data_IF_889692374013
#
_entry.id   IF_889692374013
#
_cell.length_a   1.000
_cell.length_b   1.000
_cell.length_c   1.000
_cell.angle_alpha   90.00
_cell.angle_beta   90.00
_cell.angle_gamma   90.00
#
_symmetry.space_group_name_H-M   'P 1'
#
loop_
_entity.id
_entity.type
_entity.pdbx_description
1 polymer ?
#
# COMPACT_ATOMS: atom_id res chain seq x y z
N UNK A 1 27.84 4.86 -6.86
CA UNK A 1 27.61 5.61 -5.99
C UNK A 1 27.74 7.14 -6.47
N UNK A 2 26.77 7.79 -5.47
CA UNK A 2 26.98 9.19 -5.42
C UNK A 2 28.41 9.99 -5.06
N UNK A 3 29.41 10.95 -5.88
CA UNK A 3 30.51 11.43 -6.00
C UNK A 3 30.15 13.27 -6.56
N UNK A 4 30.38 13.82 -5.39
CA UNK A 4 30.20 15.38 -5.86
C UNK A 4 29.02 15.48 -6.80
N UNK A 5 27.66 15.04 -6.41
CA UNK A 5 26.66 15.11 -7.04
C UNK A 5 26.31 14.29 -8.19
N UNK A 6 27.39 13.87 -8.59
CA UNK A 6 27.47 12.91 -9.83
C UNK A 6 27.16 11.31 -9.72
N UNK A 7 26.19 10.30 -10.03
CA UNK A 7 26.30 9.22 -10.23
C UNK A 7 27.90 8.15 -10.80
N UNK A 8 28.70 7.65 -10.30
CA UNK A 8 29.83 6.84 -10.85
C UNK A 8 29.18 5.59 -10.54
N UNK A 9 29.54 4.41 -11.76
CA UNK A 9 29.42 2.96 -11.80
C UNK A 9 30.52 2.46 -11.08
N UNK A 10 30.16 1.76 -10.17
CA UNK A 10 30.90 0.71 -9.08
C UNK A 10 30.85 -0.69 -8.74
N UNK A 11 31.75 -1.28 -8.87
CA UNK A 11 31.57 -3.10 -8.40
C UNK A 11 30.42 -3.26 -7.54
N UNK A 12 29.84 -4.43 -7.39
CA UNK A 12 28.93 -5.22 -6.28
C UNK A 12 29.97 -4.99 -5.02
N UNK A 13 31.29 -5.35 -5.43
CA UNK A 13 31.75 -5.87 -3.76
C UNK A 13 32.31 -4.13 -3.37
N UNK A 14 32.47 -3.42 -4.26
CA UNK A 14 32.63 -1.70 -3.52
C UNK A 14 31.61 -1.53 -2.99
N UNK A 15 30.49 -1.60 -3.51
CA UNK A 15 29.73 -1.13 -3.17
C UNK A 15 28.62 -1.80 -1.89
N UNK A 16 28.94 -3.17 -1.31
CA UNK A 16 28.31 -3.78 -0.63
C UNK A 16 29.72 -3.18 0.87
N UNK A 17 30.72 -3.23 0.55
CA UNK A 17 32.34 -2.74 1.50
C UNK A 17 31.39 -1.04 1.89
N UNK A 18 31.40 -0.22 1.36
CA UNK A 18 30.47 0.90 1.37
C UNK A 18 29.45 0.69 2.79
N UNK A 19 28.60 0.06 2.14
CA UNK A 19 27.29 -0.25 2.91
C UNK A 19 27.57 -0.72 4.26
N UNK A 20 28.24 -1.55 4.41
CA UNK A 20 29.02 -2.54 5.45
C UNK A 20 29.34 -1.54 6.35
N UNK A 21 30.57 -1.09 5.97
CA UNK A 21 31.46 0.05 6.80
C UNK A 21 30.08 1.42 7.65
N UNK A 22 28.89 1.28 6.48
CA UNK A 22 28.24 2.96 7.25
C UNK A 22 26.90 2.15 8.26
N UNK A 23 26.59 0.77 8.27
CA UNK A 23 25.77 0.29 9.22
C UNK A 23 27.16 -0.48 9.98
N UNK A 24 28.16 -0.59 10.03
CA UNK A 24 29.14 -0.93 11.70
C UNK A 24 29.40 0.25 12.15
N UNK A 25 29.34 1.52 11.67
CA UNK A 25 29.57 2.32 12.30
C UNK A 25 28.25 3.50 12.78
N UNK A 26 27.22 3.08 12.59
CA UNK A 26 25.93 3.84 13.07
C UNK A 26 25.33 2.92 14.09
N UNK A 27 24.35 3.65 15.08
CA UNK A 27 23.77 3.03 15.82
C UNK A 27 22.96 2.34 15.65
N UNK A 28 21.86 1.16 15.84
CA UNK A 28 21.37 0.58 14.84
C UNK A 28 19.89 0.39 15.21
N UNK A 29 19.35 1.57 16.11
CA UNK A 29 18.05 2.60 16.12
C UNK A 29 18.16 3.55 15.23
N UNK A 30 19.30 4.08 14.51
CA UNK A 30 19.43 5.29 13.21
C UNK A 30 19.29 4.55 11.90
N UNK A 31 19.21 3.35 11.72
CA UNK A 31 18.48 2.97 10.83
C UNK A 31 17.44 2.28 10.70
N UNK A 32 17.08 2.39 9.03
CA UNK A 32 15.79 2.64 8.67
C UNK A 32 15.66 1.82 7.21
N UNK A 33 14.33 1.59 7.09
CA UNK A 33 14.30 0.87 5.67
C UNK A 33 12.52 1.03 5.21
N UNK A 34 12.47 1.34 3.99
CA UNK A 34 11.03 1.29 3.35
C UNK A 34 10.84 0.19 2.20
N UNK A 35 10.04 -0.19 1.72
CA UNK A 35 9.72 -1.30 0.96
C UNK A 35 8.50 -0.62 0.01
N UNK A 36 8.59 -0.60 -1.18
CA UNK A 36 7.88 -0.09 -2.00
C UNK A 36 6.48 -0.48 -2.65
N UNK A 37 5.60 0.33 -3.31
CA UNK A 37 4.32 -0.72 -3.94
C UNK A 37 4.30 -1.39 -4.89
N UNK A 38 5.20 -1.32 -5.46
CA UNK A 38 5.32 -2.97 -6.98
C UNK A 38 6.19 -3.80 -6.27
N UNK A 39 6.99 -3.95 -5.15
CA UNK A 39 7.94 -4.88 -5.04
C UNK A 39 7.00 -6.53 -4.39
N UNK A 40 7.83 -6.96 -4.97
CA UNK A 40 7.21 -8.90 -4.78
C UNK A 40 7.27 -9.32 -3.30
N UNK A 41 6.43 -10.33 -2.73
CA UNK A 41 6.18 -11.19 -1.20
C UNK A 41 7.76 -11.26 -0.96
N UNK A 42 8.15 -11.87 -2.22
CA UNK A 42 9.43 -12.57 -1.73
C UNK A 42 10.52 -11.39 -1.11
N UNK A 43 10.70 -10.32 -2.24
CA UNK A 43 11.17 -8.82 -1.42
C UNK A 43 11.31 -8.66 -0.54
N UNK A 44 9.79 -8.54 -0.30
CA UNK A 44 9.10 -8.12 0.90
C UNK A 44 10.02 -8.85 1.86
N UNK A 45 9.44 -9.86 2.05
CA UNK A 45 10.07 -11.15 3.06
C UNK A 45 11.27 -11.31 3.18
N UNK A 46 12.19 -11.41 1.92
CA UNK A 46 13.45 -10.99 2.40
C UNK A 46 14.09 -9.70 3.19
N UNK A 47 13.54 -8.75 2.76
CA UNK A 47 13.90 -6.99 3.61
C UNK A 47 13.30 -6.92 4.54
N UNK A 48 12.33 -7.88 5.17
CA UNK A 48 12.11 -8.19 6.56
C UNK A 48 13.27 -8.76 7.40
N UNK A 49 13.26 -9.89 6.38
CA UNK A 49 14.26 -11.06 7.18
C UNK A 49 15.68 -10.51 7.26
N UNK A 50 16.30 -9.56 6.42
CA UNK A 50 17.48 -8.76 6.59
C UNK A 50 17.55 -7.75 7.65
N UNK A 51 16.23 -7.26 7.85
CA UNK A 51 16.10 -6.30 9.31
C UNK A 51 16.46 -7.30 10.37
N UNK A 52 15.38 -7.76 10.39
CA UNK A 52 15.11 -8.96 11.54
C UNK A 52 16.53 -9.67 12.55
N UNK A 53 17.03 -10.34 11.12
CA UNK A 53 17.95 -11.65 11.14
C UNK A 53 19.43 -10.77 10.76
N UNK A 54 19.70 -9.86 10.08
CA UNK A 54 21.44 -9.40 9.83
C UNK A 54 21.12 -8.00 10.91
N UNK A 55 20.67 -6.99 10.49
CA UNK A 55 20.65 -6.22 11.31
C UNK A 55 20.35 -6.04 12.60
N UNK A 56 19.21 -6.90 13.46
CA UNK A 56 18.41 -7.60 14.70
C UNK A 56 17.69 -5.25 14.63
N UNK A 57 16.49 -5.10 13.66
CA UNK A 57 16.47 -3.90 14.40
C UNK A 57 14.85 -4.00 13.82
N UNK A 58 13.81 -3.38 13.97
CA UNK A 58 12.20 -3.30 13.74
C UNK A 58 12.07 -1.65 12.95
N UNK A 59 13.09 -1.47 12.65
CA UNK A 59 12.57 0.11 11.82
C UNK A 59 12.45 0.10 10.62
N UNK A 60 11.44 -0.62 9.55
CA UNK A 60 10.81 -0.71 8.90
C UNK A 60 9.62 -1.12 8.52
N UNK A 61 9.02 -0.41 7.46
CA UNK A 61 7.79 -0.04 6.54
C UNK A 61 7.18 0.10 5.77
N UNK A 62 6.10 -0.46 4.72
CA UNK A 62 5.91 -0.72 3.53
C UNK A 62 4.92 0.96 3.07
N UNK A 63 4.46 1.32 4.38
CA UNK A 63 3.40 2.65 3.80
C UNK A 63 4.40 3.57 3.38
N UNK A 64 4.14 4.88 2.69
CA UNK A 64 4.48 6.33 2.40
C UNK A 64 4.16 7.08 2.60
N UNK A 65 2.60 6.85 3.59
CA UNK A 65 1.83 7.85 4.31
C UNK A 65 1.68 7.11 5.80
N UNK A 66 0.90 8.07 6.57
CA UNK A 66 0.48 7.60 7.80
C UNK A 66 -0.79 7.55 7.93
N UNK A 67 -1.60 6.74 6.91
CA UNK A 67 -2.89 5.92 6.77
C UNK A 67 -2.88 5.05 8.03
N UNK A 68 -4.15 5.30 8.89
CA UNK A 68 -4.48 4.11 9.61
C UNK A 68 -4.67 2.75 8.85
N UNK A 69 -3.98 1.86 9.61
CA UNK A 69 -4.57 0.05 9.29
C UNK A 69 -4.33 -0.57 10.73
N UNK A 70 -5.38 -1.33 10.67
CA UNK A 70 -5.49 -2.45 11.88
C UNK A 70 -4.88 -3.83 11.09
N UNK A 71 -3.90 -4.06 11.24
CA UNK A 71 -3.22 -5.44 11.32
C UNK A 71 -3.40 -6.84 11.89
N UNK A 72 -4.12 -7.10 13.01
CA UNK A 72 -4.87 -7.57 14.05
C UNK A 72 -5.48 -8.57 13.32
N UNK A 73 -6.47 -8.48 12.48
CA UNK A 73 -7.27 -9.11 11.66
C UNK A 73 -7.24 -9.09 10.18
N UNK A 74 -6.99 -10.28 9.65
CA UNK A 74 -6.73 -10.13 8.07
C UNK A 74 -8.34 -9.47 7.28
N UNK A 75 -9.12 -9.80 7.71
CA UNK A 75 -10.55 -9.04 7.45
C UNK A 75 -10.36 -7.55 7.58
N UNK A 76 -9.46 -6.59 7.94
CA UNK A 76 -9.30 -5.72 8.51
C UNK A 76 -8.98 -4.56 7.54
N UNK A 77 -7.88 -5.38 6.44
CA UNK A 77 -7.35 -4.29 5.66
C UNK A 77 -7.37 -5.07 3.79
N UNK A 78 -8.87 -5.91 3.98
CA UNK A 78 -9.01 -6.58 3.02
C UNK A 78 -10.43 -6.28 1.75
N UNK A 79 -10.41 -6.35 1.05
CA UNK A 79 -11.83 -6.31 0.21
C UNK A 79 -12.44 -7.33 0.22
N UNK A 80 -13.55 -7.56 1.25
CA UNK A 80 -13.77 -8.98 1.68
C UNK A 80 -15.36 -8.96 1.31
N UNK A 81 -15.99 -8.06 0.72
CA UNK A 81 -16.98 -9.02 -0.22
C UNK A 81 -17.13 -9.64 -1.14
N UNK A 82 -15.59 -9.89 -1.86
CA UNK A 82 -15.05 -10.42 -2.92
C UNK A 82 -15.22 -9.09 -4.13
N UNK A 83 -14.24 -9.70 -5.07
CA UNK A 83 -14.36 -8.79 -6.68
C UNK A 83 -15.39 -8.72 -7.38
N UNK A 84 -16.11 -10.60 -7.37
CA UNK A 84 -17.01 -10.83 -7.87
C UNK A 84 -18.71 -10.57 -7.31
N UNK A 85 -18.17 -10.31 -5.71
CA UNK A 85 -19.64 -9.93 -5.11
C UNK A 85 -20.03 -8.59 -5.56
N UNK A 86 -19.25 -7.60 -5.84
CA UNK A 86 -19.81 -6.23 -6.49
C UNK A 86 -20.73 -6.59 -7.50
N UNK A 87 -21.21 -7.73 -8.47
CA UNK A 87 -22.43 -7.78 -8.98
C UNK A 87 -23.27 -8.28 -8.35
N UNK A 88 -23.58 -8.52 -7.07
CA UNK A 88 -24.37 -9.28 -5.84
C UNK A 88 -25.31 -8.13 -5.19
N UNK A 89 -24.08 -7.03 -5.20
CA UNK A 89 -24.07 -5.87 -3.97
C UNK A 89 -26.04 -5.41 -4.42
N UNK A 90 -26.45 -4.88 -3.44
CA UNK A 90 -27.80 -3.95 -3.87
C UNK A 90 -27.44 -2.78 -2.91
N UNK A 91 -26.60 -2.54 -2.60
CA UNK A 91 -26.08 -1.04 -2.30
C UNK A 91 -24.44 -0.97 -2.00
N UNK A 92 -23.82 0.12 -3.01
CA UNK A 92 -22.27 0.32 -2.61
C UNK A 92 -22.10 1.59 -1.86
N UNK A 93 -21.61 2.14 -1.01
CA UNK A 93 -21.29 2.83 -0.45
C UNK A 93 -19.89 3.39 -0.80
N UNK A 94 -19.34 4.40 -1.30
CA UNK A 94 -18.09 4.81 -1.72
C UNK A 94 -17.37 5.97 -0.90
N UNK A 95 -16.77 5.85 0.18
CA UNK A 95 -16.19 6.60 0.79
C UNK A 95 -14.30 6.80 1.05
N UNK A 96 -14.14 7.70 0.53
CA UNK A 96 -12.46 8.37 0.59
C UNK A 96 -12.17 7.71 -0.50
N UNK A 97 -12.90 7.52 -1.53
CA UNK A 97 -11.73 6.43 -2.83
C UNK A 97 -12.56 7.34 -4.36
N UNK A 98 -11.84 7.46 -5.25
CA UNK A 98 -12.60 7.18 -6.60
C UNK A 98 -12.00 6.40 -7.49
N UNK A 99 -13.61 5.10 -7.55
CA UNK A 99 -12.61 4.17 -8.21
C UNK A 99 -12.45 4.22 -9.51
N UNK A 100 -13.05 5.10 -10.44
CA UNK A 100 -12.62 5.33 -11.59
C UNK A 100 -11.58 5.55 -11.58
N UNK A 101 -10.09 6.22 -10.98
CA UNK A 101 -8.92 6.66 -11.44
C UNK A 101 -8.07 5.40 -10.29
N UNK A 102 -8.51 4.55 -9.17
CA UNK A 102 -7.33 3.91 -8.26
C UNK A 102 -7.73 3.06 -8.48
N UNK A 103 -9.27 2.19 -9.34
CA UNK A 103 -9.30 0.89 -9.30
C UNK A 103 -10.63 0.10 -10.62
N UNK A 104 -9.87 0.86 -11.70
CA UNK A 104 -10.47 0.92 -12.85
C UNK A 104 -11.57 -0.45 -13.35
N UNK A 105 -11.06 -1.49 -12.89
CA UNK A 105 -11.67 -2.74 -13.08
C UNK A 105 -12.57 -3.01 -12.34
N UNK A 106 -12.39 -2.34 -10.82
CA UNK A 106 -13.80 -2.08 -9.86
C UNK A 106 -14.89 -1.33 -10.51
N UNK A 107 -14.38 -0.11 -10.83
CA UNK A 107 -15.24 0.74 -11.30
C UNK A 107 -16.16 -0.22 -12.87
N UNK A 108 -15.41 -0.48 -13.33
CA UNK A 108 -16.09 -0.76 -14.85
C UNK A 108 -17.13 -2.36 -14.09
N UNK A 109 -16.75 -2.89 -12.80
CA UNK A 109 -17.84 -3.79 -12.23
C UNK A 109 -18.86 -3.36 -11.61
N UNK A 110 -18.33 -2.25 -11.10
CA UNK A 110 -19.70 -1.17 -10.21
C UNK A 110 -21.08 -0.62 -11.42
N UNK A 111 -20.03 -0.62 -12.12
CA UNK A 111 -21.20 -0.08 -13.59
C UNK A 111 -21.98 -1.09 -14.10
N UNK A 112 -21.16 -2.16 -14.00
CA UNK A 112 -21.91 -3.39 -14.59
C UNK A 112 -23.32 -3.70 -13.42
N UNK A 113 -23.18 -3.63 -12.16
CA UNK A 113 -24.11 -4.22 -11.40
C UNK A 113 -24.71 -3.34 -11.57
N UNK A 114 -24.69 -1.71 -11.67
CA UNK A 114 -25.83 -0.49 -11.53
C UNK A 114 -26.92 -1.04 -12.44
N UNK A 115 -26.15 -1.22 -13.97
CA UNK A 115 -26.71 -1.63 -14.95
C UNK A 115 -27.81 -2.99 -15.28
N UNK A 116 -27.16 -3.69 -14.81
CA UNK A 116 -27.64 -5.11 -14.62
C UNK A 116 -28.83 -5.35 -13.36
N UNK A 117 -28.65 -5.12 -12.30
CA UNK A 117 -29.41 -5.01 -10.76
C UNK A 117 -29.66 -3.75 -10.20
N UNK A 118 -29.88 -2.67 -10.78
CA UNK A 118 -30.21 -1.61 -10.42
C UNK A 118 -29.72 -1.07 -8.72
N UNK A 119 -28.27 -1.62 -8.74
CA UNK A 119 -27.49 -1.46 -7.34
C UNK A 119 -27.24 0.10 -7.19
N UNK A 120 -28.25 0.22 -6.05
CA UNK A 120 -27.98 1.71 -5.49
C UNK A 120 -26.62 2.31 -5.20
N UNK A 121 -25.86 3.26 -5.83
CA UNK A 121 -24.51 3.62 -5.43
C UNK A 121 -24.63 5.24 -4.72
N UNK A 122 -23.83 5.11 -4.02
CA UNK A 122 -23.87 6.17 -2.96
C UNK A 122 -22.14 6.75 -3.06
N UNK A 123 -22.07 7.74 -2.77
CA UNK A 123 -20.26 7.85 -2.29
C UNK A 123 -20.51 9.69 -1.35
N UNK A 124 -19.70 9.76 -0.44
CA UNK A 124 -19.56 10.44 0.18
C UNK A 124 -19.14 11.48 -0.08
N UNK A 125 -18.35 12.01 -1.77
CA UNK A 125 -18.06 13.05 -2.01
C UNK A 125 -18.34 13.11 -3.49
N UNK A 126 -18.68 14.82 -4.20
CA UNK A 126 -18.86 14.51 -5.51
C UNK A 126 -17.85 13.76 -6.15
N UNK A 127 -17.26 12.81 -7.09
CA UNK A 127 -16.49 12.28 -7.64
C UNK A 127 -16.25 12.09 -8.91
N UNK A 128 -17.28 13.23 -9.56
CA UNK A 128 -17.24 13.31 -11.19
C UNK A 128 -18.00 12.10 -11.92
N UNK A 129 -17.53 12.58 -12.85
CA UNK A 129 -18.21 11.37 -13.69
C UNK A 129 -17.47 9.78 -13.53
N UNK A 130 -18.20 8.72 -12.65
CA UNK A 130 -18.31 7.64 -12.77
C UNK A 130 -18.48 6.34 -14.08
N UNK A 131 -18.81 7.11 -15.21
CA UNK A 131 -19.77 6.48 -16.30
C UNK A 131 -21.00 5.46 -15.51
N UNK A 132 -21.79 6.06 -14.41
CA UNK A 132 -23.20 5.62 -13.86
C UNK A 132 -23.29 6.83 -12.67
N UNK A 133 -24.34 6.84 -12.46
CA UNK A 133 -25.12 7.67 -11.93
C UNK A 133 -24.92 7.12 -10.38
N UNK A 134 -25.06 7.99 -9.16
CA UNK A 134 -25.02 7.90 -7.82
C UNK A 134 -24.87 9.13 -7.12
N UNK A 135 -25.36 8.61 -5.93
CA UNK A 135 -26.26 10.07 -4.67
C UNK A 135 -24.69 10.19 -4.61
N UNK A 136 -24.21 11.55 -4.33
CA UNK A 136 -23.51 12.36 -4.02
C UNK A 136 -23.91 13.08 -2.40
N UNK A 137 -23.39 12.82 -1.71
CA UNK A 137 -23.44 13.54 -0.13
C UNK A 137 -22.14 14.95 0.14
N UNK A 138 -22.48 15.40 1.30
CA UNK A 138 -21.61 16.65 1.42
C UNK A 138 -19.71 16.52 1.74
N UNK A 139 -19.83 15.52 1.67
CA UNK A 139 -17.90 15.03 2.01
C UNK A 139 -17.50 15.70 3.38
N UNK A 140 -18.60 15.69 4.58
CA UNK A 140 -18.20 15.75 5.56
C UNK A 140 -18.31 14.79 6.52
N UNK A 141 -17.13 14.39 7.56
CA UNK A 141 -16.45 13.30 8.51
C UNK A 141 -17.96 13.36 9.37
N UNK A 142 -18.40 14.47 9.89
CA UNK A 142 -19.14 14.48 10.59
C UNK A 142 -21.09 13.89 10.28
N UNK A 143 -20.57 13.71 8.89
CA UNK A 143 -22.07 12.97 8.55
C UNK A 143 -21.75 11.35 8.42
N UNK A 144 -20.81 10.96 8.36
CA UNK A 144 -20.70 9.28 8.25
C UNK A 144 -20.28 8.76 9.57
N UNK A 145 -19.93 9.86 10.77
CA UNK A 145 -20.19 9.26 11.98
C UNK A 145 -22.04 9.48 12.34
N UNK A 146 -22.73 10.63 11.91
CA UNK A 146 -24.16 10.83 11.64
C UNK A 146 -24.61 9.32 11.00
N UNK A 147 -24.11 8.65 10.01
CA UNK A 147 -24.48 7.63 9.56
C UNK A 147 -24.03 6.28 10.66
N UNK A 148 -23.07 6.12 10.86
CA UNK A 148 -22.27 5.15 11.51
C UNK A 148 -22.79 5.30 13.19
N UNK A 149 -23.81 6.13 13.49
CA UNK A 149 -24.86 5.88 14.71
C UNK A 149 -25.76 5.70 14.61
N UNK A 150 -26.18 5.22 13.24
CA UNK A 150 -27.63 4.87 12.84
C UNK A 150 -28.98 6.26 12.81
N UNK A 151 -28.60 7.38 13.01
CA UNK A 151 -29.47 8.16 13.18
C UNK A 151 -29.97 8.99 11.92
N UNK A 152 -29.52 8.16 10.77
CA UNK A 152 -29.30 9.06 9.14
C UNK A 152 -30.19 7.89 8.31
N UNK A 153 -30.72 8.58 7.10
CA UNK A 153 -31.46 7.89 6.50
C UNK A 153 -30.48 7.00 5.59
N UNK A 154 -29.48 7.26 5.42
CA UNK A 154 -28.72 6.27 4.86
C UNK A 154 -28.49 5.02 5.72
N UNK A 155 -28.49 5.18 7.03
CA UNK A 155 -28.26 3.93 7.89
C UNK A 155 -29.32 3.22 8.01
N UNK A 156 -30.75 3.71 7.54
CA UNK A 156 -31.88 3.48 7.10
C UNK A 156 -31.84 2.29 5.80
N UNK A 157 -31.09 2.93 5.03
CA UNK A 157 -30.54 2.12 3.84
C UNK A 157 -30.07 1.11 3.38
N UNK A 158 -28.31 0.99 4.14
CA UNK A 158 -27.90 0.16 4.83
C UNK A 158 -28.07 -0.79 5.50
N UNK A 159 -28.86 -0.57 6.59
CA UNK A 159 -29.81 -1.66 7.85
C UNK A 159 -30.06 -2.97 6.72
N UNK A 160 -31.52 -1.78 5.62
CA UNK A 160 -32.16 -2.76 4.41
C UNK A 160 -32.16 -3.58 3.58
N UNK A 161 -31.07 -3.15 2.83
CA UNK A 161 -30.08 -3.72 2.04
C UNK A 161 -29.62 -5.11 2.43
N UNK A 162 -29.99 -5.98 1.53
CA UNK A 162 -29.30 -7.12 1.63
C UNK A 162 -27.81 -7.73 1.32
N UNK A 163 -27.19 -7.49 0.99
CA UNK A 163 -26.10 -7.16 0.51
C UNK A 163 -24.76 -5.99 0.44
N UNK A 164 -25.49 -5.10 1.31
CA UNK A 164 -24.57 -3.89 1.52
C UNK A 164 -23.26 -3.63 1.28
N UNK A 165 -22.54 -3.42 0.56
CA UNK A 165 -21.29 -2.79 0.29
C UNK A 165 -20.36 -1.51 0.88
N UNK A 166 -19.76 -1.39 2.01
CA UNK A 166 -19.40 -0.38 2.24
C UNK A 166 -17.66 -0.22 1.86
N UNK A 167 -16.76 0.62 0.99
CA UNK A 167 -15.32 0.73 0.55
C UNK A 167 -14.90 1.86 0.85
N UNK A 168 -13.85 1.67 1.62
CA UNK A 168 -12.87 2.28 3.01
C UNK A 168 -11.88 2.55 1.80
N UNK A 169 -11.51 3.63 1.01
CA UNK A 169 -10.08 4.65 0.58
C UNK A 169 -9.24 4.76 0.80
N UNK A 170 -8.29 4.88 0.72
CA UNK A 170 -6.70 5.24 1.31
C UNK A 170 -7.00 7.12 1.47
N UNK A 171 -7.93 7.98 1.12
CA UNK A 171 -8.01 8.82 1.20
C UNK A 171 -8.85 9.01 2.94
N UNK A 172 -10.14 8.30 3.06
CA UNK A 172 -10.55 8.02 4.24
C UNK A 172 -9.37 7.65 5.58
N UNK A 173 -8.68 6.55 5.43
CA UNK A 173 -7.81 6.14 6.03
C UNK A 173 -6.31 6.88 6.41
N UNK A 174 -5.98 8.02 5.46
CA UNK A 174 -5.28 9.26 5.74
C UNK A 174 -5.86 10.62 6.39
N UNK A 175 -7.31 10.54 6.77
CA UNK A 175 -7.70 11.50 7.35
C UNK A 175 -7.64 11.77 9.08
N UNK A 176 -7.87 12.79 9.46
CA UNK A 176 -7.37 13.15 11.19
C UNK A 176 -8.12 11.76 11.88
N UNK A 177 -9.50 11.42 11.57
CA UNK A 177 -10.67 10.70 11.93
C UNK A 177 -10.49 9.32 11.62
N UNK A 178 -9.45 8.93 10.96
CA UNK A 178 -9.62 7.29 10.20
C UNK A 178 -9.49 6.23 11.18
N UNK A 179 -9.05 6.43 12.09
CA UNK A 179 -8.52 5.13 13.34
C UNK A 179 -10.33 5.44 13.99
N UNK A 180 -11.00 6.55 14.39
CA UNK A 180 -12.16 6.73 14.54
C UNK A 180 -13.68 5.83 13.73
N UNK A 181 -13.44 6.66 12.25
CA UNK A 181 -14.44 6.69 11.38
C UNK A 181 -14.26 4.62 10.97
N UNK A 182 -12.99 3.92 10.83
CA UNK A 182 -12.96 2.57 10.77
C UNK A 182 -13.52 1.73 11.81
N UNK A 183 -13.32 1.98 13.32
CA UNK A 183 -13.78 1.31 14.20
C UNK A 183 -15.22 1.87 14.83
N UNK A 184 -16.27 2.86 14.09
CA UNK A 184 -17.19 2.84 14.16
C UNK A 184 -18.15 2.67 12.59
N UNK A 185 -17.61 2.29 11.58
CA UNK A 185 -17.73 1.83 10.18
C UNK A 185 -17.96 -0.05 10.65
N UNK A 186 -16.76 -0.73 11.01
CA UNK A 186 -17.19 -1.73 11.34
C UNK A 186 -18.15 -2.45 12.69
N UNK A 187 -17.79 -1.65 13.53
CA UNK A 187 -19.15 -1.90 14.90
C UNK A 187 -20.34 -1.72 14.08
N UNK A 188 -20.68 -0.57 13.64
CA UNK A 188 -21.93 -0.43 12.85
C UNK A 188 -22.50 -1.75 12.46
N UNK A 189 -21.74 -1.77 11.17
CA UNK A 189 -21.91 -3.01 10.48
C UNK A 189 -22.07 -4.41 11.06
N UNK A 190 -21.29 -4.29 12.31
CA UNK A 190 -21.57 -5.63 12.81
C UNK A 190 -22.44 -5.86 13.77
N UNK A 191 -22.86 -4.68 14.52
CA UNK A 191 -24.49 -4.67 15.48
C UNK A 191 -25.59 -4.83 14.08
N UNK A 192 -25.51 -4.56 13.11
CA UNK A 192 -26.50 -4.75 11.88
C UNK A 192 -26.65 -5.89 11.22
N UNK A 193 -25.10 -6.60 11.74
CA UNK A 193 -25.80 -8.24 11.19
C UNK A 193 -24.73 -8.14 9.66
N UNK A 194 -24.88 -6.94 8.95
CA UNK A 194 -23.84 -7.28 7.69
C UNK A 194 -22.37 -7.42 7.65
N UNK A 195 -22.31 -8.04 8.81
CA UNK A 195 -20.66 -9.08 8.67
C UNK A 195 -21.31 -10.17 9.33
N UNK A 196 -21.25 -10.99 8.29
CA UNK A 196 -21.46 -12.10 8.91
C UNK A 196 -20.53 -13.38 7.84
N UNK A 197 -21.31 -14.94 8.10
CA UNK A 197 -20.23 -15.44 6.98
C UNK A 197 -20.72 -15.72 5.97
N UNK A 198 -21.96 -15.44 5.29
CA UNK A 198 -22.63 -15.48 3.64
C UNK A 198 -21.84 -14.04 3.36
N UNK A 199 -21.81 -12.94 3.98
CA UNK A 199 -21.98 -11.72 3.47
C UNK A 199 -20.62 -10.45 4.43
N UNK A 200 -19.60 -10.16 4.32
CA UNK A 200 -19.08 -8.96 5.13
C UNK A 200 -19.03 -7.87 4.14
N UNK A 201 -20.13 -6.73 4.42
CA UNK A 201 -19.92 -5.80 3.93
C UNK A 201 -18.66 -4.31 4.33
N UNK A 202 -17.79 -4.61 5.08
CA UNK A 202 -16.99 -4.25 5.69
C UNK A 202 -15.59 -4.28 4.46
N UNK A 203 -15.37 -3.51 3.65
CA UNK A 203 -14.37 -3.28 2.52
C UNK A 203 -12.90 -2.63 2.45
N UNK A 204 -11.71 -2.65 2.29
CA UNK A 204 -10.66 -1.78 1.85
C UNK A 204 -10.47 -1.68 0.74
N UNK A 205 -10.09 -0.47 0.32
CA UNK A 205 -9.69 -0.35 -1.39
C UNK A 205 -8.31 0.07 -1.22
N UNK A 206 -7.33 -0.71 -1.21
CA UNK A 206 -5.58 -0.55 -1.11
C UNK A 206 -5.35 -0.39 -3.15
N UNK A 207 -4.76 0.80 -3.26
CA UNK A 207 -4.20 1.16 -4.37
C UNK A 207 -3.20 0.59 -4.74
N UNK A 208 -2.29 0.04 -4.76
CA UNK A 208 -0.84 -0.30 -4.73
C UNK A 208 -0.64 -1.82 -4.79
N UNK A 209 -0.23 -2.70 -5.47
CA UNK A 209 0.15 -4.00 -6.02
C UNK A 209 0.75 -4.84 -4.63
N UNK A 210 1.85 -4.15 -4.05
CA UNK A 210 1.96 -4.88 -3.06
C UNK A 210 1.90 -4.73 -1.43
N UNK A 211 0.60 -3.94 -1.35
CA UNK A 211 -0.11 -3.59 -0.22
C UNK A 211 -0.57 -4.42 0.66
N UNK A 212 -1.04 -5.33 0.12
CA UNK A 212 -1.93 -6.53 0.61
C UNK A 212 -1.17 -7.71 1.50
N UNK A 213 -0.34 -8.12 0.26
CA UNK A 213 1.17 -8.76 0.92
C UNK A 213 1.98 -8.19 1.86
N UNK A 214 2.31 -6.77 1.94
CA UNK A 214 3.29 -6.64 3.23
C UNK A 214 2.61 -6.35 4.41
N UNK A 215 1.35 -6.51 4.27
CA UNK A 215 0.42 -6.42 5.47
C UNK A 215 0.35 -7.68 5.52
N UNK A 216 0.39 -8.73 5.37
CA UNK A 216 0.67 -10.33 5.55
C UNK A 216 1.79 -10.30 5.98
N UNK A 217 2.69 -10.23 5.66
CA UNK A 217 3.98 -10.20 5.76
C UNK A 217 4.37 -9.42 7.16
N UNK A 218 3.71 -8.37 7.97
CA UNK A 218 3.83 -7.48 8.62
C UNK A 218 4.66 -6.93 8.69
N UNK A 219 5.08 -5.98 7.58
CA UNK A 219 6.08 -4.79 6.92
C UNK A 219 4.68 -3.69 7.47
N UNK A 220 4.89 -3.63 8.70
CA UNK A 220 3.89 -2.26 8.61
C UNK A 220 4.15 -2.12 10.02
N UNK A 221 5.48 -0.58 10.77
CA UNK A 221 5.08 -0.57 12.54
C UNK A 221 4.08 0.52 12.29
N UNK A 222 3.70 -0.41 13.29
CA UNK A 222 2.07 0.20 14.12
C UNK A 222 2.56 0.61 15.23
N UNK A 223 3.37 0.45 16.13
CA UNK A 223 4.19 1.50 17.43
C UNK A 223 4.65 2.46 16.83
N UNK A 224 5.46 2.68 16.30
CA UNK A 224 6.56 3.53 16.33
C UNK A 224 5.59 4.69 14.95
N UNK A 225 5.42 6.29 15.05
CA UNK A 225 5.20 6.62 13.79
C UNK A 225 6.76 6.77 12.63
N UNK A 226 7.35 5.75 12.30
CA UNK A 226 8.48 5.63 11.22
C UNK A 226 8.97 6.37 10.46
N UNK A 227 7.61 7.11 9.77
CA UNK A 227 7.16 7.94 8.95
C UNK A 227 7.74 9.28 9.06
N UNK A 228 6.78 9.53 10.54
CA UNK A 228 7.27 11.28 11.45
C UNK A 228 8.93 11.02 11.84
N UNK A 229 9.61 10.00 12.29
CA UNK A 229 10.54 10.05 12.63
C UNK A 229 11.81 10.35 11.40
N UNK A 230 11.45 9.87 10.08
CA UNK A 230 12.10 9.96 9.15
C UNK A 230 11.88 10.89 8.77
N UNK A 231 10.88 11.71 8.93
CA UNK A 231 10.69 13.60 8.41
C UNK A 231 11.48 14.35 9.66
N UNK A 232 11.64 13.79 10.96
CA UNK A 232 12.47 14.36 11.84
C UNK A 232 13.71 14.07 11.88
N UNK A 233 14.31 13.85 10.67
CA UNK A 233 15.82 13.51 10.51
C UNK A 233 16.40 12.30 11.70
N UNK A 234 15.59 12.00 12.81
CA UNK A 234 16.40 10.78 13.96
C UNK A 234 17.09 9.62 13.06
N UNK A 235 17.45 8.92 11.57
CA UNK A 235 17.73 8.20 10.81
C UNK A 235 19.18 8.83 10.24
N UNK A 236 19.83 8.02 10.18
CA UNK A 236 21.41 8.05 9.86
C UNK A 236 21.72 7.54 8.63
N UNK A 237 20.74 6.30 8.40
CA UNK A 237 21.14 4.96 7.29
C UNK A 237 18.86 4.77 6.76
N UNK A 238 19.37 5.27 5.44
CA UNK A 238 17.79 4.70 5.13
C UNK A 238 17.74 3.92 3.73
N UNK A 239 17.37 2.93 3.96
CA UNK A 239 17.03 1.77 3.02
C UNK A 239 16.03 1.85 2.07
N UNK A 240 15.61 2.26 1.02
CA UNK A 240 14.91 2.05 0.32
C UNK A 240 15.01 0.98 -0.59
N UNK A 241 13.89 0.10 -1.16
CA UNK A 241 13.62 -0.84 -2.16
C UNK A 241 12.15 -0.44 -2.81
N UNK A 242 12.45 -0.01 -4.16
CA UNK A 242 11.40 0.15 -4.56
C UNK A 242 10.89 1.41 -4.12
N UNK A 243 11.17 2.37 -3.18
CA UNK A 243 10.23 3.48 -2.56
C UNK A 243 10.58 4.56 -2.77
N UNK A 244 9.32 5.17 -4.15
CA UNK A 244 9.94 6.50 -4.83
C UNK A 244 8.71 7.44 -4.11
N UNK A 245 7.81 7.36 -3.09
CA UNK A 245 6.33 7.84 -2.71
C UNK A 245 6.69 9.13 -1.12
N UNK A 246 7.86 8.63 -0.83
CA UNK A 246 7.96 9.11 0.52
C UNK A 246 8.21 10.68 0.21
N UNK A 247 7.57 11.43 1.33
CA UNK A 247 7.43 12.89 1.45
C UNK A 247 8.77 13.47 2.41
N UNK A 248 9.36 13.42 2.19
CA UNK A 248 11.04 14.09 3.45
C UNK A 248 11.89 15.02 2.34
N UNK A 249 12.43 15.84 3.26
CA UNK A 249 13.55 16.77 2.78
C UNK A 249 15.27 15.65 3.16
N UNK A 250 16.17 15.21 2.36
CA UNK A 250 17.34 14.48 2.93
C UNK A 250 17.96 15.89 3.45
N UNK A 251 19.21 15.61 4.34
CA UNK A 251 20.40 16.65 4.80
C UNK A 251 21.17 15.55 4.89
N UNK A 252 21.60 15.10 6.26
CA UNK A 252 22.45 14.37 5.96
C UNK A 252 22.50 12.56 6.11
N UNK A 253 21.54 12.60 6.34
CA UNK A 253 21.38 10.88 6.13
C UNK A 253 21.65 10.19 4.77
N UNK A 254 22.24 9.05 5.01
CA UNK A 254 22.96 7.97 4.19
C UNK A 254 22.22 7.19 3.37
N UNK A 255 21.53 7.28 2.29
CA UNK A 255 20.19 6.78 1.26
C UNK A 255 20.45 5.83 0.19
N UNK A 256 20.24 4.51 0.55
CA UNK A 256 20.78 3.51 -0.21
C UNK A 256 19.46 3.40 -1.22
N UNK A 257 19.46 3.46 -2.14
CA UNK A 257 18.06 3.22 -3.10
C UNK A 257 18.15 1.66 -4.06
N UNK A 258 17.07 1.22 -4.02
CA UNK A 258 17.62 -0.34 -4.58
C UNK A 258 15.78 -0.55 -5.83
N UNK A 259 16.09 -0.73 -7.02
CA UNK A 259 15.41 -0.50 -7.61
C UNK A 259 15.43 -0.59 -9.71
N UNK A 260 14.48 -0.85 -10.45
CA UNK A 260 14.93 -0.61 -11.91
C UNK A 260 14.60 0.43 -12.42
N UNK A 261 13.63 1.53 -12.16
CA UNK A 261 13.86 2.38 -12.18
C UNK A 261 13.14 3.77 -11.50
N UNK A 262 14.18 5.08 -11.24
CA UNK A 262 14.71 5.72 -10.22
C UNK A 262 13.64 7.08 -10.57
N UNK A 263 12.71 7.44 -9.51
CA UNK A 263 12.21 9.01 -9.39
C UNK A 263 12.96 9.31 -8.24
N UNK A 264 12.12 9.84 -6.78
CA UNK A 264 12.31 10.62 -5.95
C UNK A 264 13.61 10.12 -5.18
N UNK A 265 13.27 8.52 -5.02
CA UNK A 265 13.66 7.55 -3.86
C UNK A 265 15.40 7.82 -4.73
N UNK A 266 15.65 7.37 -5.88
CA UNK A 266 16.85 7.81 -6.42
C UNK A 266 17.48 8.89 -6.88
N UNK A 267 16.82 10.09 -6.85
CA UNK A 267 17.34 11.27 -7.00
C UNK A 267 17.79 11.75 -5.70
N UNK A 268 17.41 11.12 -4.67
CA UNK A 268 18.07 11.69 -2.95
C UNK A 268 19.23 10.53 -2.99
N UNK A 269 18.96 9.73 -3.37
CA UNK A 269 20.31 8.40 -3.14
C UNK A 269 21.62 9.12 -3.00
N UNK A 270 22.43 8.10 -2.65
CA UNK A 270 23.77 8.25 -2.31
C UNK A 270 24.24 7.09 -3.06
N UNK A 271 23.88 5.98 -2.67
CA UNK A 271 23.70 4.89 -3.64
C UNK A 271 22.76 3.98 -4.36
N UNK A 272 22.78 3.59 -5.39
CA UNK A 272 21.71 3.20 -6.51
C UNK A 272 22.05 1.54 -6.83
N UNK A 273 21.58 0.34 -6.03
CA UNK A 273 21.54 -0.87 -6.45
C UNK A 273 20.45 -1.29 -7.70
N UNK A 274 21.10 -1.52 -8.70
CA UNK A 274 19.98 -1.61 -9.81
C UNK A 274 19.36 -3.42 -9.63
N UNK A 275 18.41 -3.07 -9.65
CA UNK A 275 17.04 -3.54 -9.14
C UNK A 275 16.44 -4.29 -10.29
N UNK A 276 15.29 -5.24 -10.71
CA UNK A 276 14.77 -5.89 -11.61
C UNK A 276 13.21 -5.28 -11.64
N UNK A 277 12.76 -4.40 -13.13
CA UNK A 277 11.71 -4.02 -13.14
C UNK A 277 10.57 -5.69 -12.60
N UNK A 278 9.36 -5.59 -12.22
CA UNK A 278 8.28 -7.01 -11.66
C UNK A 278 8.04 -7.77 -13.31
N UNK A 279 8.56 -7.23 -14.41
CA UNK A 279 8.20 -8.17 -15.63
C UNK A 279 9.65 -8.80 -15.94
N UNK A 280 10.73 -8.55 -15.20
CA UNK A 280 12.27 -8.84 -14.86
C UNK A 280 12.18 -10.12 -13.80
N UNK A 281 11.62 -10.49 -13.48
CA UNK A 281 11.65 -10.96 -12.33
C UNK A 281 9.98 -12.00 -12.02
N UNK A 282 10.04 -13.63 -11.25
CA UNK A 282 9.50 -14.25 -10.78
C UNK A 282 8.94 -13.87 -8.76
N UNK A 283 7.06 -13.24 -9.50
CA UNK A 283 7.29 -13.51 -7.94
C UNK A 283 5.70 -13.65 -7.63
N UNK A 284 5.69 -13.40 -6.19
CA UNK A 284 3.77 -13.71 -5.74
C UNK A 284 3.50 -12.22 -5.06
N UNK A 285 2.21 -11.92 -5.61
CA UNK A 285 1.32 -10.52 -5.08
C UNK A 285 0.18 -11.03 -4.51
N UNK A 286 -0.17 -10.60 -3.66
CA UNK A 286 -1.58 -10.65 -2.80
C UNK A 286 -2.85 -9.69 -3.50
N UNK A 287 -3.51 -10.13 -3.94
CA UNK A 287 -4.69 -9.44 -4.83
C UNK A 287 -5.96 -8.79 -3.47
N UNK A 288 -6.31 -7.67 -3.69
CA UNK A 288 -7.04 -6.96 -2.82
C UNK A 288 -8.10 -7.89 -2.22
N UNK A 289 -8.75 -9.43 -2.68
CA UNK A 289 -8.99 -10.29 -1.99
C UNK A 289 -8.56 -11.08 -0.89
N UNK A 290 -6.94 -10.55 -0.78
CA UNK A 290 -6.16 -11.48 -0.17
C UNK A 290 -5.92 -12.89 -0.71
N UNK A 291 -5.96 -13.71 -2.02
CA UNK A 291 -5.36 -14.22 -2.86
C UNK A 291 -4.29 -14.03 -3.36
N UNK A 292 -3.11 -15.01 -3.16
CA UNK A 292 -1.87 -14.67 -3.72
C UNK A 292 -1.81 -15.57 -4.87
N UNK A 293 -0.98 -14.72 -5.94
CA UNK A 293 -1.39 -14.96 -7.13
C UNK A 293 0.35 -14.89 -7.61
N UNK A 294 0.99 -15.84 -8.52
CA UNK A 294 2.40 -15.40 -8.78
C UNK A 294 2.34 -15.15 -10.37
N UNK A 295 2.71 -14.10 -10.51
CA UNK A 295 3.44 -13.42 -11.39
C UNK A 295 5.17 -14.05 -11.90
N UNK A 296 4.46 -14.55 -13.67
CA UNK A 296 6.19 -14.95 -13.99
C UNK A 296 6.85 -14.09 -15.03
N UNK A 297 8.22 -14.06 -14.62
CA UNK A 297 8.81 -12.82 -15.50
C UNK A 297 8.52 -12.98 -17.12
N UNK A 298 8.68 -12.05 -17.79
CA UNK A 298 8.67 -12.04 -19.28
C UNK A 298 9.89 -11.83 -19.84
N UNK A 299 10.84 -11.28 -19.06
CA UNK A 299 12.40 -10.75 -19.86
C UNK A 299 13.66 -10.61 -18.55
N UNK A 300 14.19 -10.56 -18.79
CA UNK A 300 16.01 -10.79 -17.70
C UNK A 300 15.90 -9.17 -17.52
N UNK A 301 16.64 -8.98 -16.10
CA UNK A 301 17.17 -7.85 -16.12
C UNK A 301 18.58 -7.14 -17.00
N UNK A 302 18.57 -6.56 -16.98
CA UNK A 302 19.10 -5.91 -18.12
C UNK A 302 20.95 -5.44 -17.61
N UNK A 303 22.16 -5.76 -18.23
CA UNK A 303 23.25 -5.51 -17.52
C UNK A 303 23.88 -6.33 -16.70
N UNK A 304 24.33 -5.65 -15.54
CA UNK A 304 24.65 -6.16 -14.04
C UNK A 304 23.40 -6.09 -12.86
N UNK A 305 22.22 -5.39 -13.51
CA UNK A 305 21.00 -5.91 -12.57
C UNK A 305 20.78 -7.26 -12.28
N UNK A 306 20.04 -6.96 -10.85
CA UNK A 306 19.56 -8.15 -10.46
C UNK A 306 18.34 -8.59 -9.79
N UNK A 307 17.94 -9.44 -9.62
CA UNK A 307 16.53 -9.82 -8.97
C UNK A 307 16.84 -9.12 -7.45
N UNK A 308 16.24 -8.63 -6.97
CA UNK A 308 15.84 -7.49 -6.07
C UNK A 308 16.06 -8.34 -4.33
N UNK A 309 15.69 -10.26 -4.59
CA UNK A 309 15.76 -10.68 -3.14
C UNK A 309 17.65 -11.09 -3.64
N UNK A 310 17.84 -11.50 -4.78
CA UNK A 310 19.16 -11.41 -4.44
C UNK A 310 20.41 -10.67 -4.28
N UNK A 311 20.14 -9.33 -4.30
CA UNK A 311 20.74 -7.99 -4.04
C UNK A 311 20.55 -7.86 -2.37
N UNK A 312 19.75 -8.40 -1.47
CA UNK A 312 19.67 -8.13 -0.40
C UNK A 312 20.10 -9.18 0.63
N UNK A 313 19.92 -10.55 -0.41
CA UNK A 313 20.56 -11.53 0.26
C UNK A 313 22.16 -11.83 0.26
N UNK A 314 22.73 -11.08 -0.82
CA UNK A 314 24.20 -10.75 -1.06
C UNK A 314 24.51 -9.72 -0.28
N UNK A 315 24.09 -8.46 -0.07
CA UNK A 315 24.44 -7.83 1.19
C UNK A 315 24.06 -7.81 2.23
N UNK A 316 23.12 -9.53 3.03
CA UNK A 316 23.56 -9.91 4.32
C UNK A 316 24.24 -10.89 4.57
N UNK A 317 25.09 -11.56 3.07
CA UNK A 317 26.07 -12.45 2.95
C UNK A 317 27.34 -11.53 3.53
N UNK A 318 27.56 -10.16 2.50
CA UNK A 318 28.55 -9.99 2.82
C UNK A 318 28.89 -9.00 4.19
N UNK A 319 27.30 -8.18 5.11
CA UNK A 319 27.22 -8.11 6.17
C UNK A 319 28.36 -9.27 7.88
N UNK A 320 27.60 -10.63 7.19
CA UNK A 320 27.52 -11.02 8.57
C UNK A 320 27.83 -12.57 8.44
N UNK A 321 28.56 -13.00 6.82
CA UNK A 321 28.91 -13.51 6.31
C UNK A 321 28.52 -15.05 6.00
N UNK A 322 26.92 -14.37 6.10
CA UNK A 322 25.78 -16.12 5.54
C UNK A 322 24.96 -15.13 4.96
N UNK A 323 24.36 -15.97 4.09
CA UNK A 323 23.42 -15.96 3.18
C UNK A 323 22.07 -16.36 4.49
N UNK A 324 20.79 -15.50 4.13
CA UNK A 324 19.59 -15.55 4.59
C UNK A 324 18.60 -16.92 4.09
N UNK A 325 19.18 -17.22 2.75
CA UNK A 325 18.62 -18.28 2.04
C UNK A 325 19.23 -18.74 0.97
N UNK A 326 19.71 -19.81 0.59
CA UNK A 326 21.09 -20.62 -0.55
C UNK A 326 20.05 -20.36 -1.43
N UNK A 327 19.00 -20.31 -1.57
CA UNK A 327 18.21 -20.21 -2.91
C UNK A 327 16.43 -19.82 -2.73
N UNK A 328 15.53 -19.21 -4.27
CA UNK A 328 14.93 -18.96 -4.10
C UNK A 328 13.51 -20.02 -3.51
N UNK A 329 13.91 -21.25 -3.97
CA UNK A 329 12.58 -22.23 -3.31
C UNK A 329 12.68 -21.99 -1.41
N UNK A 330 14.19 -22.07 -1.27
CA UNK A 330 13.91 -21.78 0.28
C UNK A 330 13.17 -20.77 1.05
N UNK A 331 13.55 -19.56 -0.07
CA UNK A 331 12.96 -18.19 0.41
C UNK A 331 11.48 -18.32 -0.02
N UNK A 332 10.67 -19.09 -1.20
CA UNK A 332 9.82 -18.77 -1.17
C UNK A 332 8.76 -19.62 0.09
N UNK A 333 9.31 -21.22 0.40
CA UNK A 333 9.35 -21.84 1.12
C UNK A 333 9.07 -21.51 2.55
N UNK A 334 10.09 -20.75 2.95
CA UNK A 334 10.06 -19.93 4.29
C UNK A 334 8.98 -18.81 4.33
N UNK A 335 8.84 -18.28 3.41
CA UNK A 335 7.83 -17.15 3.08
C UNK A 335 6.45 -17.62 3.28
N UNK A 336 5.97 -18.84 3.07
CA UNK A 336 4.63 -19.53 2.92
C UNK A 336 4.57 -19.98 4.35
N UNK A 337 5.49 -20.59 5.05
CA UNK A 337 5.77 -20.73 6.04
C UNK A 337 5.59 -19.82 7.45
N UNK A 338 6.11 -18.80 6.98
CA UNK A 338 5.63 -17.68 8.04
C UNK A 338 3.91 -17.12 7.38
N UNK A 339 3.84 -17.34 6.53
CA UNK A 339 2.27 -16.52 6.27
C UNK A 339 1.17 -17.54 6.67
N UNK A 340 1.28 -18.45 6.91
CA UNK A 340 0.47 -19.67 7.31
C UNK A 340 0.50 -19.81 8.88
N UNK A 341 1.78 -19.59 9.84
CA UNK A 341 2.14 -18.90 10.72
C UNK A 341 1.27 -17.62 11.45
N UNK A 342 1.39 -16.61 10.79
CA UNK A 342 0.44 -15.44 10.79
C UNK A 342 -0.92 -15.31 10.38
N UNK A 343 -1.28 -16.38 9.93
CA UNK A 343 -2.90 -16.82 9.18
C UNK A 343 -3.97 -17.20 10.49
N UNK A 344 -2.85 -18.33 11.00
CA UNK A 344 -3.40 -19.19 12.39
C UNK A 344 -3.19 -18.41 13.57
N UNK A 345 -2.27 -17.46 14.06
CA UNK A 345 -2.22 -16.29 15.03
C UNK A 345 -3.16 -15.47 15.16
N UNK A 346 -3.59 -14.87 13.62
CA UNK A 346 -4.57 -13.91 13.91
C UNK A 346 -6.29 -14.18 13.59
N UNK A 347 -6.49 -15.94 13.54
CA UNK A 347 -8.12 -16.65 13.56
C UNK A 347 -7.64 -16.89 14.85
N UNK A 348 -6.86 -16.94 15.73
CA UNK A 348 -6.91 -17.15 17.25
C UNK A 348 -6.65 -16.36 17.70
N UNK A 349 -6.52 -14.49 17.44
CA UNK A 349 -6.68 -13.98 18.28
C UNK A 349 -7.65 -13.23 18.98
N UNK A 350 -7.60 -13.67 20.25
CA UNK A 350 -9.04 -13.09 21.31
C UNK A 350 -9.79 -11.91 20.82
N UNK A 351 -10.73 -11.64 20.40
CA UNK A 351 -11.36 -10.17 20.03
C UNK A 351 -10.91 -8.92 21.34
N UNK A 352 -9.90 -8.64 20.28
CA UNK A 352 -9.47 -7.45 20.79
C UNK A 352 -10.53 -6.35 21.30
N UNK A 353 -11.17 -6.17 22.32
CA UNK A 353 -11.98 -5.05 22.93
C UNK A 353 -11.53 -4.01 22.33
N UNK A 354 -11.59 -3.08 21.18
CA UNK A 354 -11.15 -1.31 21.01
C UNK A 354 -11.81 -1.30 21.78
N UNK A 355 -11.51 -0.62 22.80
CA UNK A 355 -12.25 0.88 23.46
C UNK A 355 -12.41 1.46 22.65
N UNK A 356 -13.43 1.98 22.09
CA UNK A 356 -13.81 3.25 21.26
C UNK A 356 -13.81 4.22 21.99
N UNK A 357 -13.50 4.37 23.39
CA UNK A 357 -13.75 5.67 24.33
C UNK A 357 -12.52 6.54 24.26
N UNK A 358 -11.08 6.47 23.71
CA UNK A 358 -10.27 6.70 23.86
C UNK A 358 -9.53 7.82 22.14
N UNK A 359 -10.40 7.14 21.09
CA UNK A 359 -9.96 7.70 20.06
C UNK A 359 -10.56 9.36 19.58
N UNK A 360 -10.10 10.10 19.31
CA UNK A 360 -10.59 11.28 18.94
C UNK A 360 -11.30 11.56 17.84
N UNK A 361 -12.44 12.10 17.51
CA UNK A 361 -13.08 12.65 16.45
C UNK A 361 -12.90 13.93 15.97
N UNK A 362 -12.45 14.58 14.84
CA UNK A 362 -12.15 15.49 14.49
C UNK A 362 -13.27 15.95 13.25
N UNK A 363 -14.25 17.11 13.13
CA UNK A 363 -14.79 17.29 12.31
C UNK A 363 -14.05 18.08 10.59
N UNK A 364 -14.26 16.84 9.65
CA UNK A 364 -13.33 17.85 8.58
C UNK A 364 -13.85 17.56 7.42
N UNK A 365 -13.92 18.52 6.49
CA UNK A 365 -14.00 17.80 4.91
C UNK A 365 -13.06 16.80 4.03
N UNK A 366 -13.61 15.49 3.92
CA UNK A 366 -12.97 14.59 3.24
C UNK A 366 -12.55 14.90 2.03
N UNK A 367 -11.44 14.85 1.86
CA UNK A 367 -10.55 15.00 0.55
C UNK A 367 -9.98 14.18 -0.47
N UNK A 368 -11.06 13.90 -1.45
CA UNK A 368 -10.56 12.25 -1.96
C UNK A 368 -9.46 12.58 -3.15
N UNK A 369 -7.93 12.43 -2.13
CA UNK A 369 -6.96 12.13 -3.62
C UNK A 369 -6.67 11.17 -4.10
N UNK A 370 -6.26 11.51 -5.46
CA UNK A 370 -6.41 10.52 -6.59
C UNK A 370 -4.62 10.93 -6.66
N UNK A 371 -4.46 9.87 -7.32
CA UNK A 371 -2.86 9.84 -8.10
C UNK A 371 -3.41 9.56 -9.08
N UNK A 372 -2.43 10.51 -9.77
CA UNK A 372 -2.67 10.81 -11.66
C UNK A 372 -2.42 9.33 -12.61
N UNK A 373 -3.13 9.27 -13.25
CA UNK A 373 -3.79 7.58 -13.60
C UNK A 373 -2.37 7.26 -14.74
N UNK A 374 -1.59 8.32 -15.22
CA UNK A 374 -0.63 7.97 -16.08
C UNK A 374 0.44 7.69 -15.58
N UNK A 375 0.77 8.60 -14.20
CA UNK A 375 1.84 8.83 -13.25
C UNK A 375 1.84 7.54 -12.10
N UNK A 376 1.04 7.00 -12.10
CA UNK A 376 0.37 5.69 -10.82
C UNK A 376 1.63 5.16 -9.83
N UNK A 377 2.95 4.61 -11.02
CA UNK A 377 4.35 4.06 -10.64
C UNK A 377 5.55 5.14 -11.24
N UNK A 378 6.66 4.48 -10.59
CA UNK A 378 7.98 4.94 -11.39
C UNK A 378 8.53 4.26 -13.10
N UNK A 379 7.53 3.29 -13.54
CA UNK A 379 7.53 2.84 -14.93
C UNK A 379 6.71 2.99 -15.65
N UNK A 380 5.51 3.70 -14.91
CA UNK A 380 4.20 4.85 -15.78
C UNK A 380 5.38 6.00 -16.17
N UNK A 381 5.65 6.42 -15.16
CA UNK A 381 6.15 7.54 -15.31
C UNK A 381 7.49 8.11 -16.02
N UNK A 382 8.48 6.93 -15.97
CA UNK A 382 9.59 6.55 -17.00
C UNK A 382 9.30 6.49 -18.27
N UNK A 383 7.90 6.16 -18.64
CA UNK A 383 7.47 5.63 -20.19
C UNK A 383 7.39 7.07 -21.28
N UNK A 384 7.59 7.57 -22.38
CA UNK A 384 7.48 8.47 -22.93
C UNK A 384 5.42 8.73 -23.66
N UNK A 385 5.21 7.38 -23.80
CA UNK A 385 3.70 7.01 -24.18
C UNK A 385 2.96 7.39 -23.29
N UNK A 386 3.56 7.30 -21.82
CA UNK A 386 2.68 7.55 -20.77
C UNK A 386 2.56 9.32 -20.63
N UNK A 387 4.01 9.92 -20.52
CA UNK A 387 4.07 11.26 -20.42
C UNK A 387 3.55 11.83 -21.52
N UNK A 388 3.55 11.45 -22.78
CA UNK A 388 2.57 12.14 -24.10
C UNK A 388 0.86 12.02 -23.67
N UNK A 389 0.93 10.75 -23.04
CA UNK A 389 -0.61 10.88 -23.01
C UNK A 389 -1.19 11.84 -21.26
N UNK A 390 -0.10 12.16 -19.86
CA UNK A 390 -0.11 13.02 -19.60
C UNK A 390 -0.31 14.76 -19.74
N UNK A 391 0.48 14.83 -20.74
CA UNK A 391 0.31 16.33 -21.43
C UNK A 391 -0.76 16.15 -22.42
N UNK A 392 -1.11 15.64 -22.99
CA UNK A 392 -2.28 15.54 -23.61
C UNK A 392 -3.46 15.83 -23.02
N UNK A 393 -4.30 15.60 -21.55
CA UNK A 393 -4.63 15.43 -20.83
C UNK A 393 -4.70 16.90 -20.21
N UNK A 394 -3.39 17.39 -19.93
CA UNK A 394 -3.77 18.76 -19.43
C UNK A 394 -4.19 19.68 -20.41
N UNK A 395 -3.48 19.33 -21.88
CA UNK A 395 -3.21 20.75 -22.69
C UNK A 395 -5.17 20.55 -22.93
N UNK A 396 -6.00 19.43 -23.07
CA UNK A 396 -7.01 19.46 -23.23
C UNK A 396 -8.33 19.98 -21.75
N UNK A 397 -8.12 20.43 -20.57
CA UNK A 397 -8.29 20.75 -19.71
C UNK A 397 -7.98 22.23 -20.13
N UNK A 398 -6.99 22.95 -20.32
CA UNK A 398 -6.60 24.23 -20.93
C UNK A 398 -7.16 24.66 -22.02
N UNK A 399 -7.62 23.55 -23.04
CA UNK A 399 -8.81 24.77 -24.34
C UNK A 399 -10.25 24.33 -23.91
N UNK A 400 -10.35 24.11 -22.86
CA UNK A 400 -11.92 23.44 -22.50
C UNK A 400 -12.85 23.12 -23.55
N UNK A 401 -12.14 22.17 -23.93
CA UNK A 401 -12.67 21.10 -24.90
C UNK A 401 -12.72 20.09 -23.40
N UNK A 402 -13.86 19.56 -23.03
CA UNK A 402 -14.34 18.21 -22.15
C UNK A 402 -15.12 17.71 -22.96
N UNK A 403 -14.64 16.49 -23.45
CA UNK A 403 -15.24 15.68 -24.43
C UNK A 403 -16.21 14.66 -23.40
#
# INVERSE_FOLDING_TARGET
IKYNGKFEKASWDEVYKIIKSKIENTSKEKVCGFVGDLTNMETGYIFKEFFDRTLDIKNYESRSDNRFIDTGKRENYLFNSSINGIEESDLIFLIGTNPRYEATILNARIRKSYLNNNTKIISLNDLGDLTYPYESLDGQTQLLKDIFDGNNEISKQIINANKPMIILGESLLNSNSSRYLFNMTKKFLTKNNKINDDWNAFNILSCDAATVGNFDLGIINEENNLLDDLKNHKFDIVYLVGQDNLNFDKKDEFIIYQGSHGDNGAEIADIILPGSAYTEQDGYYTNLEGKIQKAQKASYPPGEAKEDWQIINELAEFINNRKLFNDKDELESSMFNYLNLQKEKKNNSVKQNINSSEVEFNNEALKVFVKDYYFSNVIAKSSKTMIECHNSKINLKSTGTEG
#
